data_IF_000177922089
#
_entry.id   IF_000177922089
#
_cell.length_a   1.000
_cell.length_b   1.000
_cell.length_c   1.000
_cell.angle_alpha   90.00
_cell.angle_beta   90.00
_cell.angle_gamma   90.00
#
_symmetry.space_group_name_H-M   'P 1'
#
loop_
_entity.id
_entity.type
_entity.pdbx_description
1 polymer ?
#
# COMPACT_ATOMS: atom_id res chain seq x y z
N UNK A 1 13.44 3.37 -1.92
CA UNK A 1 13.64 3.26 -3.25
C UNK A 1 13.09 1.96 -3.29
N UNK A 2 12.17 1.13 -4.41
CA UNK A 2 11.63 -0.08 -4.49
C UNK A 2 12.41 -0.80 -4.77
N UNK A 3 12.60 -2.48 -4.89
CA UNK A 3 13.04 -3.02 -5.27
C UNK A 3 12.28 -4.57 -5.17
N UNK A 4 12.47 -5.53 -6.17
CA UNK A 4 11.71 -6.49 -5.91
C UNK A 4 12.55 -7.71 -5.42
N UNK A 5 11.97 -8.91 -4.97
CA UNK A 5 12.29 -10.04 -4.17
C UNK A 5 13.53 -10.41 -4.72
N UNK A 6 14.25 -9.97 -6.34
CA UNK A 6 15.62 -10.89 -6.35
C UNK A 6 16.49 -10.04 -6.26
N UNK A 7 16.40 -8.19 -5.21
CA UNK A 7 17.18 -7.15 -5.70
C UNK A 7 16.91 -6.41 -6.65
N UNK A 8 16.26 -6.42 -7.52
CA UNK A 8 16.38 -5.54 -8.80
C UNK A 8 15.62 -4.37 -8.73
N UNK A 9 16.12 -2.79 -8.57
CA UNK A 9 15.17 -1.89 -9.03
C UNK A 9 14.00 -1.94 -9.61
N UNK A 10 13.02 -1.25 -9.70
CA UNK A 10 11.74 -1.10 -9.83
C UNK A 10 11.61 0.35 -10.11
N UNK A 11 11.69 0.41 -11.28
CA UNK A 11 11.29 1.83 -11.81
C UNK A 11 9.87 2.26 -12.65
N UNK A 12 9.44 3.91 -12.03
CA UNK A 12 8.10 3.72 -12.32
C UNK A 12 7.83 3.82 -13.88
N UNK A 13 6.65 3.43 -14.53
CA UNK A 13 6.22 2.71 -15.99
C UNK A 13 5.14 4.07 -15.96
N UNK A 14 4.49 4.29 -16.69
CA UNK A 14 3.25 5.35 -17.28
C UNK A 14 2.73 3.56 -18.66
N UNK A 15 1.28 3.72 -18.56
CA UNK A 15 0.80 2.94 -19.45
C UNK A 15 -1.12 4.17 -20.06
N UNK A 16 -1.16 4.32 -21.10
CA UNK A 16 -2.13 5.41 -21.57
C UNK A 16 -3.52 4.67 -22.40
N UNK A 17 -4.27 4.20 -21.48
CA UNK A 17 -5.52 3.55 -22.59
C UNK A 17 -6.93 4.82 -22.45
N UNK A 18 -7.35 5.32 -23.71
CA UNK A 18 -8.64 5.80 -23.72
C UNK A 18 -8.68 7.48 -23.10
N UNK A 19 -7.90 7.77 -22.61
CA UNK A 19 -7.54 9.34 -21.83
C UNK A 19 -7.36 8.50 -19.89
N UNK A 20 -7.52 7.73 -19.58
CA UNK A 20 -6.59 7.29 -18.00
C UNK A 20 -5.35 7.03 -18.27
N UNK A 21 -4.63 7.46 -17.64
CA UNK A 21 -3.07 7.40 -17.18
C UNK A 21 -2.96 6.40 -16.06
N UNK A 22 -2.22 4.99 -16.27
CA UNK A 22 -1.99 4.34 -15.00
C UNK A 22 -0.62 3.96 -14.95
N UNK A 23 -0.25 4.29 -13.71
CA UNK A 23 1.09 4.09 -13.13
C UNK A 23 1.10 3.00 -12.42
N UNK A 24 2.70 2.39 -12.89
CA UNK A 24 3.12 1.17 -12.81
C UNK A 24 4.40 1.54 -11.89
N UNK A 25 5.08 0.44 -11.25
CA UNK A 25 6.26 0.09 -10.67
C UNK A 25 6.91 -1.31 -11.26
N UNK A 26 7.72 -1.18 -12.26
CA UNK A 26 8.26 -2.24 -13.21
C UNK A 26 9.73 -3.15 -12.91
N UNK A 27 10.02 -4.31 -12.41
CA UNK A 27 11.26 -4.78 -12.11
C UNK A 27 11.92 -4.33 -13.34
N UNK A 28 13.54 -4.08 -13.35
CA UNK A 28 14.57 -3.86 -14.10
C UNK A 28 14.61 -4.95 -14.64
N UNK A 29 14.85 -6.19 -14.57
CA UNK A 29 14.88 -7.21 -15.69
C UNK A 29 13.56 -7.51 -16.90
N UNK A 30 12.61 -6.77 -16.61
CA UNK A 30 11.05 -6.99 -17.32
C UNK A 30 11.23 -5.51 -18.60
N UNK A 31 12.66 -4.88 -18.17
CA UNK A 31 12.74 -3.59 -19.27
C UNK A 31 13.74 -4.33 -19.91
N UNK A 32 15.00 -4.72 -19.57
CA UNK A 32 16.47 -4.64 -19.64
C UNK A 32 16.28 -6.25 -20.97
N UNK A 33 15.22 -7.14 -20.39
CA UNK A 33 15.65 -8.73 -20.93
C UNK A 33 14.51 -9.20 -22.12
N UNK A 34 13.24 -8.09 -21.89
CA UNK A 34 12.42 -8.18 -22.98
C UNK A 34 11.52 -9.20 -22.16
N UNK A 35 10.39 -9.95 -22.51
CA UNK A 35 9.07 -11.05 -22.33
C UNK A 35 9.92 -12.39 -22.17
N UNK A 36 10.84 -12.75 -22.14
CA UNK A 36 11.00 -14.03 -22.08
C UNK A 36 10.20 -14.29 -20.74
N UNK A 37 9.75 -16.07 -20.97
CA UNK A 37 8.79 -16.57 -20.38
C UNK A 37 8.97 -16.85 -18.68
N UNK A 38 10.61 -16.88 -18.76
CA UNK A 38 11.01 -17.19 -17.28
C UNK A 38 11.53 -16.09 -16.86
N UNK A 39 11.58 -14.74 -17.07
CA UNK A 39 11.73 -13.63 -16.28
C UNK A 39 10.52 -13.30 -15.07
N UNK A 40 11.00 -13.95 -14.11
CA UNK A 40 10.54 -13.19 -12.74
C UNK A 40 10.05 -11.96 -12.11
N UNK A 41 10.36 -11.15 -12.98
CA UNK A 41 10.03 -9.50 -12.82
C UNK A 41 8.09 -8.84 -12.39
N UNK A 42 8.32 -8.10 -11.45
CA UNK A 42 6.85 -7.62 -11.14
C UNK A 42 6.68 -6.41 -11.73
N UNK A 43 5.29 -6.26 -12.03
CA UNK A 43 4.58 -5.13 -12.73
C UNK A 43 3.65 -4.69 -11.83
N UNK A 44 3.39 -3.47 -10.67
CA UNK A 44 2.70 -3.66 -9.78
C UNK A 44 1.75 -2.19 -10.16
N UNK A 45 0.85 -1.65 -9.38
CA UNK A 45 0.34 -0.48 -9.97
C UNK A 45 0.88 0.33 -8.92
N UNK A 46 0.97 1.22 -8.85
CA UNK A 46 1.72 2.36 -8.18
C UNK A 46 0.92 3.04 -6.96
N UNK A 47 -0.42 3.34 -7.35
CA UNK A 47 -1.56 3.39 -6.17
C UNK A 47 -1.40 2.76 -5.04
N UNK A 48 -1.65 1.28 -5.27
CA UNK A 48 -1.74 0.15 -4.30
C UNK A 48 -0.34 0.08 -3.44
N UNK A 49 0.27 -0.03 -3.68
CA UNK A 49 1.95 0.40 -3.07
C UNK A 49 1.99 1.33 -2.50
N UNK A 50 2.02 2.47 -3.30
CA UNK A 50 1.96 4.13 -1.91
C UNK A 50 1.24 4.23 -1.47
N UNK A 51 -0.33 3.75 -1.43
CA UNK A 51 -1.14 3.83 -0.60
C UNK A 51 -0.44 2.98 0.75
N UNK A 52 -0.53 1.35 0.76
CA UNK A 52 0.09 0.73 1.84
C UNK A 52 1.25 0.82 2.45
N UNK A 53 2.58 1.71 1.73
CA UNK A 53 3.89 2.17 2.43
C UNK A 53 3.59 3.38 3.45
N UNK A 54 2.40 4.27 2.51
CA UNK A 54 1.61 5.64 3.37
C UNK A 54 1.05 5.15 5.11
N UNK A 55 -0.49 4.39 4.15
CA UNK A 55 -0.61 4.18 5.45
C UNK A 55 0.30 3.12 6.73
N UNK A 56 1.08 2.13 6.56
CA UNK A 56 1.85 1.80 7.25
C UNK A 56 2.76 2.62 8.12
N UNK A 57 3.47 3.45 6.94
CA UNK A 57 4.51 4.32 8.19
C UNK A 57 3.23 5.15 8.42
N UNK A 58 2.42 5.65 7.95
CA UNK A 58 1.23 6.64 9.30
C UNK A 58 0.74 5.56 10.69
N UNK A 59 0.71 4.32 10.24
CA UNK A 59 0.55 3.76 11.47
C UNK A 59 1.55 3.33 12.61
N UNK A 60 2.57 3.51 11.98
CA UNK A 60 3.82 3.02 12.79
C UNK A 60 4.13 4.37 13.70
N UNK A 61 3.96 5.67 13.16
CA UNK A 61 4.34 7.12 13.69
C UNK A 61 3.49 7.48 14.79
N UNK A 62 2.12 6.38 14.63
CA UNK A 62 0.71 6.47 15.95
C UNK A 62 1.40 5.52 16.63
N UNK A 63 2.19 4.82 17.10
CA UNK A 63 2.65 3.68 17.86
C UNK A 63 3.94 4.32 18.61
N UNK A 64 3.89 4.49 19.87
CA UNK A 64 4.75 5.23 20.65
C UNK A 64 5.91 3.90 20.98
N UNK A 65 5.09 2.71 20.78
CA UNK A 65 6.40 1.71 21.69
C UNK A 65 6.76 1.29 20.46
N UNK A 66 6.55 1.24 19.66
CA UNK A 66 7.15 0.87 18.13
C UNK A 66 8.61 2.03 18.13
N UNK A 67 7.68 3.01 18.09
CA UNK A 67 9.22 4.08 18.53
C UNK A 67 10.28 4.15 19.21
N UNK A 68 9.56 4.23 20.81
CA UNK A 68 10.66 4.03 21.75
C UNK A 68 11.62 2.48 21.50
N UNK A 69 11.00 1.40 21.22
CA UNK A 69 11.74 -0.37 20.95
C UNK A 69 12.95 0.04 19.69
N UNK A 70 12.20 0.90 18.93
CA UNK A 70 13.18 0.84 17.19
C UNK A 70 14.22 2.10 17.81
N UNK A 71 14.31 3.16 18.80
CA UNK A 71 14.95 3.88 19.41
C UNK A 71 15.97 4.11 20.66
N UNK A 72 15.24 2.87 21.36
CA UNK A 72 16.16 2.90 22.88
C UNK A 72 17.26 2.67 22.76
N UNK A 73 17.94 1.70 21.74
CA UNK A 73 19.22 1.53 21.55
C UNK A 73 20.68 2.41 21.47
N UNK A 74 19.92 3.54 21.22
CA UNK A 74 20.85 4.64 20.69
C UNK A 74 20.62 5.66 21.45
N UNK A 75 19.41 5.88 22.20
CA UNK A 75 18.84 7.29 22.47
C UNK A 75 18.85 6.73 24.37
N UNK A 76 20.39 7.03 24.93
CA UNK A 76 20.62 6.80 26.35
C UNK A 76 19.83 7.51 27.04
N UNK A 77 19.32 9.13 26.93
CA UNK A 77 18.43 9.90 27.46
C UNK A 77 16.86 9.38 27.02
N UNK A 78 16.35 8.73 28.58
CA UNK A 78 14.87 8.81 28.33
C UNK A 78 13.76 9.90 28.05
N UNK A 79 14.02 11.42 28.94
CA UNK A 79 13.45 12.33 28.66
C UNK A 79 13.70 12.92 26.81
N UNK A 80 14.79 12.33 26.06
CA UNK A 80 14.75 12.60 24.84
C UNK A 80 13.58 11.19 23.44
N UNK A 81 13.92 10.29 24.74
CA UNK A 81 12.86 9.23 23.76
C UNK A 81 11.87 9.57 23.68
N UNK A 82 10.88 10.05 25.33
CA UNK A 82 9.74 10.48 25.26
C UNK A 82 9.11 11.22 24.42
N UNK A 83 10.28 12.53 24.53
CA UNK A 83 10.06 13.50 23.50
C UNK A 83 9.75 13.00 21.68
N UNK A 84 10.98 12.12 21.66
CA UNK A 84 10.51 12.09 20.36
C UNK A 84 9.23 11.22 19.69
N UNK A 85 8.85 10.03 20.79
CA UNK A 85 7.68 9.72 20.37
C UNK A 85 6.37 10.46 20.75
N UNK A 86 6.51 11.27 21.51
CA UNK A 86 5.24 12.45 21.47
C UNK A 86 5.18 13.26 20.63
N UNK A 87 6.33 13.77 19.82
CA UNK A 87 6.64 14.49 18.42
C UNK A 87 6.25 13.57 17.16
N UNK A 88 6.23 12.15 17.20
CA UNK A 88 6.06 11.74 16.01
C UNK A 88 4.48 11.18 16.38
N UNK A 89 4.13 10.80 17.24
CA UNK A 89 2.87 10.70 17.45
C UNK A 89 1.99 12.10 17.12
N UNK A 90 2.48 13.39 16.88
CA UNK A 90 1.99 14.22 16.71
C UNK A 90 1.93 14.82 15.09
N UNK A 91 2.83 13.86 14.44
CA UNK A 91 2.60 14.29 12.87
C UNK A 91 1.68 13.28 12.41
N UNK A 92 1.83 11.87 13.39
CA UNK A 92 0.57 10.47 13.19
C UNK A 92 -0.73 11.07 13.20
N UNK A 93 -0.64 11.99 13.88
CA UNK A 93 -2.13 12.53 14.31
C UNK A 93 -2.73 13.43 12.99
N UNK A 94 -1.67 14.26 12.89
CA UNK A 94 -1.96 15.19 11.87
C UNK A 94 -1.69 14.96 10.10
N UNK A 95 -1.18 13.34 10.16
CA UNK A 95 -1.18 12.57 9.02
C UNK A 95 -1.96 12.98 7.98
N UNK A 96 -3.32 12.71 8.09
CA UNK A 96 -4.59 12.84 7.20
C UNK A 96 -3.95 14.21 6.74
N UNK A 97 -3.80 15.50 7.26
CA UNK A 97 -4.50 16.38 6.62
C UNK A 97 -3.10 17.56 5.93
N UNK A 98 -1.91 16.53 6.72
CA UNK A 98 -0.35 17.41 6.13
C UNK A 98 -0.14 17.26 4.47
N UNK A 99 0.04 18.54 3.64
CA UNK A 99 0.48 18.54 2.75
C UNK A 99 0.76 16.99 2.14
N UNK A 100 0.84 17.10 0.53
CA UNK A 100 1.45 15.87 -0.06
C UNK A 100 2.93 15.67 -0.27
N UNK A 101 3.62 17.14 0.02
CA UNK A 101 5.17 17.36 -0.31
C UNK A 101 5.38 16.99 1.15
N UNK A 102 4.97 17.39 2.14
CA UNK A 102 4.88 16.91 3.50
C UNK A 102 5.25 15.90 3.81
N UNK A 103 4.58 15.27 3.40
CA UNK A 103 4.13 13.23 3.58
C UNK A 103 5.57 12.66 2.63
N UNK A 104 5.92 13.60 1.58
CA UNK A 104 6.58 12.82 0.51
C UNK A 104 8.21 13.53 1.12
N UNK A 105 8.39 14.20 2.15
CA UNK A 105 9.24 14.13 2.58
C UNK A 105 9.44 13.51 3.41
N UNK A 106 8.76 13.45 4.23
CA UNK A 106 8.78 12.38 5.68
C UNK A 106 9.18 11.03 5.27
N UNK A 107 8.51 10.25 4.70
CA UNK A 107 8.74 9.09 3.90
C UNK A 107 9.99 8.90 3.28
N UNK A 108 10.59 9.76 2.39
CA UNK A 108 11.76 9.98 1.75
C UNK A 108 13.46 10.11 3.27
N UNK A 109 12.69 10.69 4.10
CA UNK A 109 13.70 10.66 5.05
C UNK A 109 13.50 9.27 5.73
N UNK A 110 12.44 8.45 6.13
CA UNK A 110 12.40 7.60 6.98
C UNK A 110 12.80 6.56 6.26
N UNK A 111 12.31 5.96 4.86
CA UNK A 111 12.32 5.01 4.12
C UNK A 111 13.59 4.64 3.57
N UNK A 112 14.53 3.98 3.86
CA UNK A 112 15.99 3.40 3.37
C UNK A 112 15.30 2.63 1.99
N UNK A 113 14.78 1.47 2.17
CA UNK A 113 14.22 0.80 1.18
C UNK A 113 13.19 -0.19 1.50
N UNK A 114 12.18 -0.44 0.17
CA UNK A 114 11.54 -0.98 0.38
C UNK A 114 11.08 -2.42 -0.87
N UNK A 115 11.56 -3.57 -0.28
CA UNK A 115 10.98 -4.54 -0.99
C UNK A 115 10.16 -5.67 -1.37
N UNK A 116 9.58 -5.74 -2.27
CA UNK A 116 8.17 -6.70 -2.98
C UNK A 116 8.71 -7.62 -3.48
N UNK A 117 7.78 -8.63 -2.52
CA UNK A 117 8.30 -9.96 -2.62
C UNK A 117 6.55 -10.37 -3.07
N UNK A 118 6.43 -11.86 -3.19
CA UNK A 118 5.20 -12.44 -4.35
C UNK A 118 3.87 -12.26 -2.64
N UNK A 119 4.13 -12.79 -1.44
CA UNK A 119 3.62 -12.56 -0.18
C UNK A 119 4.02 -11.81 0.54
N UNK A 120 4.85 -10.68 0.67
CA UNK A 120 4.95 -9.96 1.74
C UNK A 120 5.94 -8.35 1.01
N UNK A 121 5.65 -7.59 1.70
CA UNK A 121 6.27 -5.91 1.49
C UNK A 121 6.93 -5.95 2.78
N UNK A 122 8.17 -5.64 2.40
CA UNK A 122 9.41 -4.93 3.64
C UNK A 122 9.34 -3.79 3.63
N UNK A 123 9.31 -2.76 4.61
CA UNK A 123 9.67 -1.25 4.64
C UNK A 123 10.66 -0.93 5.33
N UNK A 124 11.80 -1.21 5.00
CA UNK A 124 12.98 -0.80 5.93
C UNK A 124 13.18 0.87 6.38
N UNK A 125 13.00 1.14 7.52
CA UNK A 125 12.86 2.35 7.81
C UNK A 125 14.28 3.15 8.93
N UNK A 126 14.71 3.78 9.15
CA UNK A 126 15.79 4.87 9.28
C UNK A 126 14.87 5.53 10.87
N UNK A 127 14.45 5.03 11.70
CA UNK A 127 14.20 5.19 13.30
C UNK A 127 14.47 6.72 13.46
N UNK A 128 15.93 6.50 13.63
CA UNK A 128 16.74 8.01 13.91
C UNK A 128 16.48 8.89 12.92
N UNK A 129 16.17 9.19 11.73
CA UNK A 129 15.95 10.03 11.25
C UNK A 129 14.89 11.27 11.40
N UNK A 130 13.79 10.46 12.64
CA UNK A 130 13.29 11.20 12.68
C UNK A 130 13.40 12.42 14.12
N UNK A 131 14.59 12.12 14.30
CA UNK A 131 15.48 13.30 15.12
C UNK A 131 15.66 14.42 14.19
N UNK A 132 16.24 13.85 13.37
CA UNK A 132 16.87 15.05 12.13
C UNK A 132 15.23 15.73 11.86
N UNK A 133 14.55 15.15 11.33
CA UNK A 133 13.38 15.89 10.93
C UNK A 133 12.39 16.87 12.08
N UNK A 134 12.61 16.20 12.63
CA UNK A 134 12.30 17.21 14.24
C UNK A 134 12.94 18.51 14.94
N UNK A 135 13.98 18.80 14.23
CA UNK A 135 15.13 19.79 14.86
C UNK A 135 15.34 18.80 16.02
N UNK A 136 15.05 17.72 16.50
CA UNK A 136 16.00 17.27 18.04
C UNK A 136 17.85 17.14 17.79
N UNK A 137 18.07 17.55 19.14
CA UNK A 137 19.63 16.81 18.84
C UNK A 137 19.74 16.04 18.91
N UNK A 138 20.35 15.49 17.82
CA UNK A 138 20.64 13.70 17.54
C UNK A 138 21.82 14.04 18.52
N UNK A 139 21.87 12.82 19.40
CA UNK A 139 23.11 12.54 20.42
C UNK A 139 24.14 12.67 19.51
N UNK A 140 25.58 13.36 20.06
CA UNK A 140 27.24 13.05 19.36
C UNK A 140 26.99 11.68 19.24
N UNK A 141 26.98 11.03 18.48
CA UNK A 141 26.93 9.57 17.70
C UNK A 141 27.81 9.87 16.90
N UNK A 142 29.69 9.70 17.83
CA UNK A 142 30.43 9.22 16.90
C UNK A 142 30.26 7.81 16.01
N UNK A 143 29.63 8.03 14.76
CA UNK A 143 29.60 7.00 13.82
C UNK A 143 27.95 6.74 14.32
N UNK A 144 27.43 7.56 14.13
CA UNK A 144 25.83 7.40 12.88
C UNK A 144 26.04 6.34 11.86
N UNK A 145 26.18 4.53 12.35
CA UNK A 145 25.71 4.03 11.29
C UNK A 145 24.54 4.29 10.82
N UNK A 146 23.82 4.49 9.79
CA UNK A 146 22.73 4.62 8.76
C UNK A 146 22.08 3.43 9.29
N UNK A 147 22.49 2.41 10.00
CA UNK A 147 22.34 0.85 9.47
C UNK A 147 21.27 0.20 10.69
N UNK A 148 20.66 0.75 11.35
CA UNK A 148 19.53 0.27 12.27
C UNK A 148 18.56 0.34 12.17
N UNK A 149 18.06 -0.37 11.38
CA UNK A 149 17.06 -0.67 10.24
C UNK A 149 15.74 -0.75 11.22
N UNK A 150 14.34 -0.35 11.32
CA UNK A 150 13.19 -1.23 12.13
C UNK A 150 12.43 -1.77 10.48
N UNK A 151 12.26 -3.02 10.97
CA UNK A 151 11.62 -3.60 9.77
C UNK A 151 10.02 -3.80 9.80
N UNK A 152 9.46 -2.90 8.66
CA UNK A 152 8.04 -3.22 8.82
C UNK A 152 7.20 -4.23 7.96
N UNK A 153 7.33 -5.58 7.88
CA UNK A 153 6.78 -6.36 7.02
C UNK A 153 5.30 -6.55 7.45
N UNK A 154 4.79 -6.42 5.69
CA UNK A 154 3.23 -6.37 5.43
C UNK A 154 2.54 -7.58 4.80
N UNK A 155 2.22 -8.65 4.97
CA UNK A 155 1.82 -9.75 4.32
C UNK A 155 0.93 -9.38 3.28
N UNK A 156 1.28 -10.09 2.01
CA UNK A 156 0.18 -9.48 0.63
C UNK A 156 0.29 -10.28 -0.11
N UNK A 157 -0.64 -10.89 -0.81
CA UNK A 157 -0.93 -11.79 -1.93
C UNK A 157 -0.86 -11.15 -3.34
N UNK A 158 0.02 -11.37 -4.22
CA UNK A 158 0.10 -10.73 -5.80
C UNK A 158 -0.49 -11.46 -6.16
N UNK A 159 -1.62 -11.39 -6.66
CA UNK A 159 -3.09 -12.09 -7.57
C UNK A 159 -2.35 -11.96 -9.46
N UNK A 160 -1.85 -12.71 -9.80
CA UNK A 160 -2.02 -12.42 -11.79
C UNK A 160 -3.39 -12.41 -12.02
N UNK A 161 -4.34 -11.05 -12.70
CA UNK A 161 -5.16 -10.91 -13.30
C UNK A 161 -4.72 -10.74 -14.97
N UNK A 162 -5.23 -11.80 -15.67
CA UNK A 162 -4.85 -11.41 -17.07
C UNK A 162 -3.21 -11.00 -17.35
N UNK A 163 -3.25 -9.76 -17.66
CA UNK A 163 -1.62 -8.91 -17.88
C UNK A 163 -1.30 -8.25 -16.77
N UNK A 164 -2.35 -8.05 -15.72
CA UNK A 164 -1.67 -7.24 -14.65
C UNK A 164 -1.45 -8.12 -12.96
N UNK A 165 -0.74 -7.56 -12.21
CA UNK A 165 -0.64 -7.96 -10.95
C UNK A 165 -1.50 -7.62 -9.94
N UNK A 166 -2.61 -7.87 -9.58
CA UNK A 166 -3.29 -6.95 -8.66
C UNK A 166 -2.68 -7.67 -6.82
N UNK A 167 -2.40 -6.51 -5.91
CA UNK A 167 -1.70 -6.58 -4.74
C UNK A 167 -3.04 -7.05 -3.77
N UNK A 168 -3.84 -7.79 -3.33
CA UNK A 168 -4.60 -8.40 -2.73
C UNK A 168 -3.52 -8.67 -1.18
N UNK A 169 -3.67 -7.57 0.20
CA UNK A 169 -3.99 -7.21 1.26
C UNK A 169 -4.29 -7.98 2.06
N UNK A 170 -3.44 -9.02 2.88
CA UNK A 170 -4.17 -10.34 4.06
C UNK A 170 -4.02 -9.24 5.37
N UNK A 171 -4.83 -8.51 5.57
CA UNK A 171 -5.67 -8.43 6.97
C UNK A 171 -6.84 -7.90 7.64
N UNK A 172 -6.99 -7.34 8.26
CA UNK A 172 -8.40 -6.40 8.68
C UNK A 172 -8.18 -5.22 8.64
N UNK A 173 -6.48 -4.88 7.52
CA UNK A 173 -6.14 -3.25 7.18
C UNK A 173 -6.70 -3.28 5.86
N UNK A 174 -7.67 -3.55 5.58
CA UNK A 174 -7.86 -3.59 4.31
C UNK A 174 -8.32 -1.83 4.10
N UNK A 175 -7.64 -0.90 3.44
CA UNK A 175 -7.92 0.68 3.33
C UNK A 175 -9.22 0.54 2.90
N UNK A 176 -10.31 1.27 3.36
CA UNK A 176 -11.90 0.21 2.87
C UNK A 176 -11.67 1.22 1.57
N UNK A 177 -11.74 0.45 0.44
CA UNK A 177 -12.10 0.31 -1.19
C UNK A 177 -13.69 0.72 -0.88
N UNK A 178 -13.96 2.49 -0.46
CA UNK A 178 -14.44 2.77 -1.00
C UNK A 178 -15.83 2.13 -1.86
N UNK A 179 -16.78 1.29 -1.78
CA UNK A 179 -17.48 0.10 -2.03
C UNK A 179 -18.03 1.10 -3.41
N UNK A 180 -17.96 0.43 -4.52
CA UNK A 180 -18.39 0.68 -6.04
C UNK A 180 -19.84 0.73 -6.06
N UNK A 181 -20.48 1.63 -5.46
CA UNK A 181 -21.99 1.67 -5.49
C UNK A 181 -22.40 0.98 -7.15
N UNK A 182 -21.80 1.60 -8.07
CA UNK A 182 -22.51 0.37 -9.28
C UNK A 182 -22.28 -0.90 -8.90
N UNK A 183 -20.86 -1.42 -8.75
CA UNK A 183 -20.54 -3.20 -8.40
C UNK A 183 -21.87 -3.23 -7.38
N UNK A 184 -22.18 -2.77 -6.24
CA UNK A 184 -23.13 -2.82 -5.12
C UNK A 184 -24.65 -3.08 -5.28
N UNK A 185 -24.54 -1.81 -6.37
CA UNK A 185 -26.49 -1.99 -7.12
C UNK A 185 -26.47 -3.14 -7.77
N UNK A 186 -25.33 -3.52 -8.89
CA UNK A 186 -25.63 -4.52 -9.81
C UNK A 186 -25.61 -6.27 -8.72
N UNK A 187 -24.88 -5.95 -7.76
CA UNK A 187 -24.92 -7.49 -6.81
C UNK A 187 -26.56 -7.20 -6.59
N UNK A 188 -27.00 -6.01 -5.65
CA UNK A 188 -28.16 -6.18 -5.19
C UNK A 188 -29.21 -6.61 -6.01
N UNK A 189 -29.07 -6.21 -7.83
CA UNK A 189 -29.92 -6.72 -8.86
C UNK A 189 -29.94 -7.89 -8.92
N UNK A 190 -28.98 -8.50 -8.94
CA UNK A 190 -28.35 -10.23 -9.00
C UNK A 190 -29.28 -10.70 -7.85
N UNK A 191 -29.13 -10.36 -6.55
CA UNK A 191 -29.66 -11.14 -5.25
C UNK A 191 -30.98 -11.40 -5.60
N UNK A 192 -31.59 -9.74 -6.21
CA UNK A 192 -33.44 -9.74 -5.87
C UNK A 192 -33.69 -11.04 -7.22
N UNK A 193 -32.97 -10.80 -8.12
CA UNK A 193 -33.24 -11.69 -9.82
C UNK A 193 -33.31 -13.43 -9.16
N UNK A 194 -31.80 -13.66 -8.43
CA UNK A 194 -32.09 -15.08 -7.69
C UNK A 194 -32.92 -15.15 -7.35
N UNK A 195 -33.56 -14.45 -5.94
CA UNK A 195 -34.59 -14.85 -5.22
C UNK A 195 -35.89 -15.01 -5.72
N UNK A 196 -35.96 -13.90 -6.45
CA UNK A 196 -37.39 -14.36 -7.25
C UNK A 196 -37.72 -15.43 -8.41
N UNK A 197 -36.19 -16.27 -8.77
CA UNK A 197 -36.22 -17.03 -9.50
C UNK A 197 -35.94 -18.44 -8.21
N UNK A 198 -35.61 -18.47 -7.14
CA UNK A 198 -35.87 -19.13 -6.25
C UNK A 198 -37.21 -19.04 -5.63
N UNK A 199 -38.39 -18.54 -5.78
CA UNK A 199 -39.53 -18.34 -5.28
C UNK A 199 -40.25 -19.69 -5.80
N UNK A 200 -40.16 -19.53 -7.44
CA UNK A 200 -40.41 -20.79 -8.04
C UNK A 200 -41.89 -20.45 -8.04
N UNK A 201 -42.48 -19.27 -8.43
CA UNK A 201 -43.39 -18.92 -9.05
C UNK A 201 -43.91 -18.60 -10.47
N UNK A 202 -43.22 -19.66 -11.36
CA UNK A 202 -43.42 -20.35 -12.52
C UNK A 202 -43.80 -18.80 -14.07
N UNK A 203 -42.76 -17.36 -13.42
CA UNK A 203 -42.70 -16.24 -13.94
C UNK A 203 -41.86 -17.04 -15.18
N UNK A 204 -42.24 -16.36 -16.65
CA UNK A 204 -41.45 -16.58 -17.51
C UNK A 204 -40.11 -16.08 -17.64
N UNK A 205 -38.85 -15.86 -17.51
CA UNK A 205 -37.80 -15.26 -17.77
C UNK A 205 -37.86 -13.79 -18.81
N UNK A 206 -38.89 -13.78 -19.74
CA UNK A 206 -38.87 -12.91 -20.38
C UNK A 206 -40.07 -11.49 -19.39
N UNK A 207 -40.80 -12.10 -18.72
CA UNK A 207 -41.34 -11.27 -18.36
C UNK A 207 -40.66 -10.61 -16.78
N UNK A 208 -39.58 -11.42 -16.36
CA UNK A 208 -38.61 -11.12 -15.11
C UNK A 208 -37.77 -10.03 -15.90
N UNK A 209 -37.45 -10.13 -17.14
CA UNK A 209 -36.36 -9.32 -18.17
C UNK A 209 -37.09 -7.86 -17.86
N UNK A 210 -38.81 -8.26 -18.25
CA UNK A 210 -39.42 -6.96 -18.32
C UNK A 210 -39.29 -6.13 -17.11
N UNK A 211 -39.71 -6.74 -16.53
CA UNK A 211 -39.96 -5.82 -15.12
C UNK A 211 -38.19 -5.38 -14.27
N UNK A 212 -37.75 -5.85 -14.59
CA UNK A 212 -36.40 -5.80 -14.15
C UNK A 212 -35.67 -4.69 -15.64
N UNK A 213 -36.22 -4.73 -16.43
CA UNK A 213 -36.05 -3.57 -17.29
C UNK A 213 -34.22 -3.82 -17.62
N UNK A 214 -33.96 -5.38 -17.94
CA UNK A 214 -33.07 -6.16 -18.42
C UNK A 214 -33.39 -6.21 -20.28
N UNK A 215 -32.32 -5.63 -21.35
CA UNK A 215 -32.30 -6.36 -22.58
C UNK A 215 -31.83 -7.63 -22.54
N UNK A 216 -32.81 -8.47 -23.70
CA UNK A 216 -32.83 -9.64 -23.82
C UNK A 216 -31.32 -10.06 -24.37
N UNK A 217 -30.56 -9.33 -24.84
CA UNK A 217 -29.30 -9.58 -25.25
C UNK A 217 -28.58 -9.86 -24.70
N UNK A 218 -28.22 -11.31 -25.51
CA UNK A 218 -27.46 -12.71 -25.78
C UNK A 218 -25.87 -12.03 -26.46
#
# INVERSE_FOLDING_TARGET
MLFDGDGNRMTPSHAGKKRTHYRYYVSGSLITKGRTETSAGLRIPAVEIEQLVNGRVHRWLLDPGSIYKSTSARLADSSMQQRLSALAADIGKQWPELPVARKRAVLAALIKRIEVRVDQIDIHLRPLRLCALLDLPAAPSQGVNDDEIELLSVPVRLRRSGREIRMVINGTDSFAAKPDARLIKLLLRARRFNAALAQGEGVPFAALAERERVSRSY
#
